data_IF_243411091074
#
_entry.id   IF_243411091074
#
_cell.length_a   1.000
_cell.length_b   1.000
_cell.length_c   1.000
_cell.angle_alpha   90.00
_cell.angle_beta   90.00
_cell.angle_gamma   90.00
#
_symmetry.space_group_name_H-M   'P 1'
#
loop_
_entity.id
_entity.type
_entity.pdbx_description
1 polymer ?
#
# COMPACT_ATOMS: atom_id res chain seq x y z
N UNK A 1 -29.32 -8.73 2.41
CA UNK A 1 -29.09 -7.45 2.10
C UNK A 1 -27.63 -6.70 3.31
N UNK A 2 -26.88 -6.34 2.67
CA UNK A 2 -25.68 -5.90 3.44
C UNK A 2 -25.78 -4.34 3.73
N UNK A 3 -26.27 -3.79 3.43
CA UNK A 3 -26.37 -1.92 3.72
C UNK A 3 -27.88 -1.71 3.31
N UNK A 4 -28.35 -0.82 4.67
CA UNK A 4 -29.19 -0.34 4.67
C UNK A 4 -29.41 1.31 5.15
N UNK A 5 -29.93 1.87 4.59
CA UNK A 5 -30.14 3.74 5.00
C UNK A 5 -28.41 3.71 5.41
N UNK A 6 -27.75 3.63 4.38
CA UNK A 6 -25.80 3.84 4.23
C UNK A 6 -24.98 3.11 5.09
N UNK A 7 -25.92 2.51 6.21
CA UNK A 7 -25.14 1.28 7.25
C UNK A 7 -25.13 0.51 6.44
N UNK A 8 -23.69 -0.14 6.62
CA UNK A 8 -23.50 -1.50 6.22
C UNK A 8 -23.46 -2.30 7.73
N UNK A 9 -23.62 -3.38 7.78
CA UNK A 9 -23.38 -4.66 8.61
C UNK A 9 -22.02 -5.63 8.37
N UNK A 10 -21.18 -5.31 9.69
CA UNK A 10 -19.94 -6.48 9.52
C UNK A 10 -19.97 -7.15 10.62
N UNK A 11 -19.25 -8.34 9.66
CA UNK A 11 -18.87 -9.34 10.85
C UNK A 11 -18.01 -9.56 11.69
N UNK A 12 -17.80 -9.63 13.04
CA UNK A 12 -16.90 -10.12 13.67
C UNK A 12 -15.67 -10.99 13.10
N UNK A 13 -14.78 -10.61 13.24
CA UNK A 13 -13.53 -11.61 12.43
C UNK A 13 -12.43 -11.47 13.68
N UNK A 14 -12.04 -12.72 14.14
CA UNK A 14 -11.30 -13.03 15.34
C UNK A 14 -9.37 -12.91 14.59
N UNK A 15 -9.12 -12.22 15.41
CA UNK A 15 -7.17 -12.06 14.80
C UNK A 15 -6.62 -10.80 15.49
N UNK A 16 -5.43 -10.99 15.35
CA UNK A 16 -4.18 -9.11 15.76
C UNK A 16 -3.78 -8.91 14.34
N UNK A 17 -3.13 -7.60 14.04
CA UNK A 17 -2.14 -7.40 13.86
C UNK A 17 -1.08 -7.82 13.78
N UNK A 18 -0.30 -8.35 12.99
CA UNK A 18 0.92 -8.93 13.28
C UNK A 18 1.93 -8.48 12.50
N UNK A 19 3.37 -8.94 12.46
CA UNK A 19 4.70 -8.61 11.44
C UNK A 19 4.99 -9.97 10.73
N UNK A 20 3.90 -10.68 9.91
CA UNK A 20 3.99 -11.67 9.12
C UNK A 20 4.00 -11.05 7.81
N UNK A 21 4.76 -10.24 7.61
CA UNK A 21 4.65 -9.55 6.39
C UNK A 21 4.64 -10.50 5.18
N UNK A 22 5.64 -11.57 5.04
CA UNK A 22 5.60 -12.08 3.75
C UNK A 22 4.01 -12.81 3.20
N UNK A 23 3.51 -13.42 4.77
CA UNK A 23 2.16 -14.03 4.54
C UNK A 23 0.94 -12.64 4.07
N UNK A 24 1.21 -11.07 4.58
CA UNK A 24 0.34 -9.93 4.04
C UNK A 24 0.86 -9.99 2.54
N UNK A 25 2.24 -9.71 2.21
CA UNK A 25 2.08 -9.97 0.76
C UNK A 25 1.56 -10.84 0.11
N UNK A 26 1.51 -12.26 0.32
CA UNK A 26 0.94 -13.14 -0.63
C UNK A 26 -0.63 -13.43 -0.62
N UNK A 27 -1.23 -12.90 0.85
CA UNK A 27 -2.83 -12.77 1.06
C UNK A 27 -3.17 -11.36 0.22
N UNK A 28 -2.40 -10.69 -0.50
CA UNK A 28 -2.57 -9.26 -1.21
C UNK A 28 -2.69 -9.77 -2.57
N UNK A 29 -2.10 -10.96 -3.15
CA UNK A 29 -1.82 -11.34 -4.14
C UNK A 29 -2.92 -12.41 -4.63
N UNK A 30 -2.89 -13.31 -3.62
CA UNK A 30 -4.32 -14.06 -3.59
C UNK A 30 -5.73 -13.24 -3.10
N UNK A 31 -5.83 -12.03 -3.06
CA UNK A 31 -7.04 -11.17 -3.10
C UNK A 31 -7.18 -10.71 -4.61
N UNK A 32 -6.31 -9.81 -4.64
CA UNK A 32 -6.25 -9.32 -6.05
C UNK A 32 -6.48 -10.52 -7.44
N UNK A 33 -5.89 -11.82 -7.35
CA UNK A 33 -6.64 -12.89 -8.15
C UNK A 33 -7.38 -13.28 -8.22
N UNK A 34 -8.27 -12.79 -6.73
CA UNK A 34 -9.39 -13.12 -6.68
C UNK A 34 -10.38 -11.93 -7.57
N UNK A 35 -10.36 -10.69 -7.07
CA UNK A 35 -10.49 -9.79 -7.47
C UNK A 35 -10.59 -9.31 -9.10
N UNK A 36 -9.97 -9.96 -9.77
CA UNK A 36 -9.26 -9.88 -11.46
C UNK A 36 -10.14 -9.70 -12.32
N UNK A 37 -11.67 -10.26 -12.69
CA UNK A 37 -12.48 -10.17 -12.84
C UNK A 37 -13.80 -9.01 -12.67
N UNK A 38 -13.18 -8.17 -11.48
CA UNK A 38 -14.19 -7.17 -10.77
C UNK A 38 -13.84 -5.50 -12.17
N UNK A 39 -14.72 -5.81 -12.52
CA UNK A 39 -15.14 -3.95 -13.33
C UNK A 39 -14.79 -3.13 -12.44
N UNK A 40 -14.06 -2.03 -12.83
CA UNK A 40 -13.65 -0.81 -12.34
C UNK A 40 -14.75 -0.22 -11.67
N UNK A 41 -14.97 0.11 -10.52
CA UNK A 41 -16.20 0.35 -9.59
C UNK A 41 -16.22 1.90 -9.61
N UNK A 42 -17.54 2.26 -10.18
CA UNK A 42 -17.97 4.07 -10.33
C UNK A 42 -17.54 4.72 -9.21
N UNK A 43 -17.43 4.41 -8.21
CA UNK A 43 -16.92 4.90 -7.03
C UNK A 43 -15.79 5.42 -6.93
N UNK A 44 -14.75 5.34 -7.79
CA UNK A 44 -13.21 5.57 -7.83
C UNK A 44 -13.66 7.04 -9.19
N UNK A 45 -14.42 7.00 -9.82
CA UNK A 45 -14.72 8.54 -10.63
C UNK A 45 -14.96 9.26 -9.65
N UNK A 46 -15.51 9.83 -8.63
CA UNK A 46 -15.52 10.70 -7.96
C UNK A 46 -15.25 10.56 -6.70
N UNK A 47 -14.24 10.23 -6.69
CA UNK A 47 -13.43 10.13 -5.21
C UNK A 47 -12.02 11.25 -5.00
N UNK A 48 -12.22 12.08 -3.88
CA UNK A 48 -11.05 12.91 -4.04
C UNK A 48 -10.57 13.15 -2.61
N UNK A 49 -10.79 11.97 -1.65
CA UNK A 49 -9.79 12.38 -0.14
C UNK A 49 -8.55 11.84 -0.43
N UNK A 50 -8.17 12.62 0.35
CA UNK A 50 -6.62 12.64 0.83
C UNK A 50 -5.82 11.47 -0.06
N UNK A 51 -6.07 10.17 0.29
CA UNK A 51 -5.81 8.39 -0.46
C UNK A 51 -5.98 8.90 -1.74
N UNK A 52 -6.98 9.22 -2.43
CA UNK A 52 -7.00 9.18 -3.81
C UNK A 52 -5.97 10.17 -4.66
N UNK A 53 -6.08 11.69 -3.87
CA UNK A 53 -5.23 12.69 -4.17
C UNK A 53 -3.80 11.89 -4.21
N UNK A 54 -3.08 11.30 -3.41
CA UNK A 54 -2.20 10.64 -3.19
C UNK A 54 -1.29 9.57 -4.26
N UNK A 55 -2.39 8.80 -4.31
CA UNK A 55 -2.53 7.32 -5.52
C UNK A 55 -2.27 8.74 -6.89
N UNK A 56 -3.32 9.70 -7.02
CA UNK A 56 -2.93 10.47 -8.60
C UNK A 56 -1.64 10.93 -8.83
N UNK A 57 -1.34 11.56 -7.42
CA UNK A 57 0.50 11.87 -7.25
C UNK A 57 1.56 11.02 -7.62
N UNK A 58 1.29 10.30 -7.26
CA UNK A 58 2.40 8.76 -7.51
C UNK A 58 2.29 8.37 -8.45
N UNK A 59 0.98 8.08 -9.25
CA UNK A 59 1.30 7.82 -10.82
C UNK A 59 1.32 9.27 -11.93
N UNK A 60 1.48 10.41 -11.38
CA UNK A 60 2.14 11.67 -12.16
C UNK A 60 0.49 12.11 -12.78
N UNK A 61 -0.49 11.85 -12.56
CA UNK A 61 -2.08 11.83 -12.66
C UNK A 61 -2.18 13.49 -12.25
N UNK A 62 -1.85 13.88 -11.00
CA UNK A 62 -1.93 14.85 -10.32
C UNK A 62 -0.69 15.66 -9.74
N UNK A 63 -0.27 17.10 -9.74
CA UNK A 63 0.43 17.66 -9.04
C UNK A 63 0.30 17.73 -7.62
N UNK A 64 1.05 17.89 -7.12
CA UNK A 64 1.08 18.49 -5.47
C UNK A 64 2.56 18.79 -5.18
N UNK A 65 1.78 19.92 -4.33
CA UNK A 65 3.02 20.69 -3.53
C UNK A 65 3.09 20.14 -2.08
N UNK A 66 4.29 19.71 -1.50
CA UNK A 66 4.29 19.35 -0.23
C UNK A 66 5.62 20.39 0.58
N UNK A 67 5.25 20.60 1.45
CA UNK A 67 6.32 21.12 2.45
C UNK A 67 7.93 20.18 2.87
N UNK A 68 9.18 21.32 2.51
CA UNK A 68 10.08 19.91 3.23
C UNK A 68 10.36 19.31 4.05
N UNK A 69 9.81 19.71 5.10
CA UNK A 69 9.83 19.22 6.60
C UNK A 69 8.63 17.76 6.57
N UNK A 70 7.97 17.24 5.68
CA UNK A 70 7.16 16.74 5.29
C UNK A 70 6.65 15.93 4.43
N UNK A 71 8.56 15.64 3.40
CA UNK A 71 8.82 14.97 2.49
C UNK A 71 8.54 15.24 1.17
N UNK A 72 8.39 17.15 0.80
CA UNK A 72 8.09 17.45 -0.32
C UNK A 72 9.55 17.31 -1.20
N UNK A 73 10.89 17.73 -0.78
CA UNK A 73 12.00 17.15 -1.53
C UNK A 73 12.25 15.61 -1.56
N UNK A 74 11.76 15.21 -0.87
CA UNK A 74 12.27 13.42 -1.05
C UNK A 74 11.15 12.94 -2.21
N UNK A 75 9.61 13.54 -2.08
CA UNK A 75 8.68 13.48 -2.89
C UNK A 75 9.47 13.42 -4.68
N UNK A 76 10.09 15.14 -4.99
CA UNK A 76 10.03 15.38 -6.02
C UNK A 76 11.31 14.96 -6.57
N UNK A 77 12.40 13.85 -5.36
CA UNK A 77 13.30 13.37 -6.13
C UNK A 77 13.25 11.82 -6.42
N UNK A 78 12.27 10.93 -5.95
CA UNK A 78 11.74 10.12 -6.20
C UNK A 78 10.35 9.96 -7.53
N UNK A 79 10.19 11.26 -7.40
CA UNK A 79 9.21 11.63 -8.71
C UNK A 79 9.64 11.61 -9.82
N UNK A 80 11.05 12.02 -9.91
CA UNK A 80 11.87 12.44 -11.09
C UNK A 80 12.08 10.84 -11.58
N UNK A 81 12.09 9.86 -11.14
CA UNK A 81 12.90 8.93 -11.51
C UNK A 81 11.86 7.80 -12.03
N UNK A 82 10.44 8.24 -11.86
CA UNK A 82 9.63 7.50 -12.64
C UNK A 82 9.77 7.57 -13.99
N UNK A 83 9.70 5.91 -14.45
CA UNK A 83 9.69 5.65 -15.59
C UNK A 83 8.12 5.08 -16.31
N UNK A 84 7.93 5.32 -17.86
CA UNK A 84 6.64 4.46 -18.02
C UNK A 84 6.40 2.55 -17.78
N UNK A 85 5.65 2.91 -17.35
CA UNK A 85 4.92 1.12 -16.01
C UNK A 85 3.81 0.80 -17.22
N UNK A 86 4.27 -0.50 -18.00
CA UNK A 86 3.12 -1.03 -18.93
C UNK A 86 2.78 -2.64 -18.00
N UNK A 87 1.42 -1.88 -16.81
CA UNK A 87 0.92 -3.40 -16.40
C UNK A 87 -0.38 -3.15 -15.89
N UNK A 88 -1.05 -4.37 -16.37
CA UNK A 88 -2.47 -4.07 -16.40
C UNK A 88 -2.76 -3.57 -14.77
N UNK A 89 -3.81 -2.38 -15.17
CA UNK A 89 -4.42 -2.24 -13.81
C UNK A 89 -6.04 -2.83 -13.93
N UNK A 90 -6.26 -3.08 -12.07
CA UNK A 90 -7.46 -4.00 -12.18
C UNK A 90 -7.61 -3.29 -10.87
N UNK A 91 -8.79 -3.53 -9.59
CA UNK A 91 -9.33 -3.69 -8.57
C UNK A 91 -8.44 -4.06 -7.71
N UNK A 92 -7.49 -3.33 -7.08
CA UNK A 92 -7.13 -3.66 -5.95
C UNK A 92 -6.77 -3.19 -4.55
N UNK A 93 -6.73 -3.59 -3.35
CA UNK A 93 -6.48 -3.10 -2.28
C UNK A 93 -4.90 -2.11 -1.78
N UNK A 94 -5.04 -0.80 -1.46
CA UNK A 94 -3.83 -0.52 -1.22
C UNK A 94 -3.67 0.02 0.36
N UNK A 95 -4.36 -0.22 0.87
CA UNK A 95 -4.33 -0.25 2.52
C UNK A 95 -3.94 -1.50 3.51
N UNK A 96 -3.35 -2.22 3.17
CA UNK A 96 -3.59 -3.86 3.71
C UNK A 96 -2.36 -3.97 4.59
N UNK A 97 -1.27 -3.27 4.96
CA UNK A 97 -0.96 -3.05 6.32
C UNK A 97 -1.40 -3.14 7.44
N UNK A 98 -2.41 -2.30 7.92
CA UNK A 98 -3.42 -2.34 8.71
C UNK A 98 -4.62 -2.74 8.82
N UNK A 99 -5.11 -3.49 7.59
CA UNK A 99 -6.16 -4.46 7.36
C UNK A 99 -6.29 -5.37 7.01
N UNK A 100 -5.30 -6.45 7.79
CA UNK A 100 -5.36 -7.47 7.99
C UNK A 100 -4.94 -8.39 9.09
N UNK A 101 -5.96 -9.40 9.60
CA UNK A 101 -5.81 -9.96 10.43
C UNK A 101 -5.31 -11.30 10.75
N UNK A 102 -4.49 -11.81 11.72
CA UNK A 102 -3.83 -13.13 11.54
C UNK A 102 -4.64 -13.95 13.14
N UNK A 103 -5.12 -14.58 12.94
CA UNK A 103 -5.39 -15.28 14.25
C UNK A 103 -4.32 -16.63 14.00
N UNK A 104 -3.68 -16.35 14.81
CA UNK A 104 -2.54 -17.41 15.61
C UNK A 104 -3.03 -17.98 16.93
N UNK A 105 -3.97 -18.62 17.14
CA UNK A 105 -4.19 -19.39 18.52
C UNK A 105 -2.68 -19.60 19.42
N UNK A 106 -1.92 -19.99 18.97
CA UNK A 106 -0.40 -20.20 19.62
C UNK A 106 0.82 -18.98 19.68
N UNK A 107 0.63 -18.02 18.55
CA UNK A 107 1.79 -17.51 18.13
C UNK A 107 2.66 -18.69 17.12
N UNK A 108 2.41 -19.42 16.56
CA UNK A 108 3.09 -20.32 15.75
C UNK A 108 2.76 -19.81 14.17
N UNK A 109 3.84 -19.38 13.56
CA UNK A 109 4.06 -19.10 12.34
C UNK A 109 3.56 -21.02 11.36
N UNK A 110 2.69 -20.87 10.80
CA UNK A 110 2.60 -21.78 9.84
C UNK A 110 1.45 -22.68 9.32
N UNK A 111 0.52 -23.17 10.42
CA UNK A 111 -0.62 -23.72 10.42
C UNK A 111 -1.65 -23.25 11.12
N UNK A 112 -2.00 -21.72 10.96
CA UNK A 112 -3.13 -21.01 11.17
C UNK A 112 -4.53 -20.61 9.91
N UNK A 113 -5.45 -20.38 10.47
CA UNK A 113 -6.54 -19.92 9.67
C UNK A 113 -6.23 -19.07 8.54
N UNK A 114 -6.69 -18.96 7.18
CA UNK A 114 -6.92 -18.16 6.33
C UNK A 114 -6.64 -16.42 7.24
N UNK A 115 -6.10 -15.57 7.01
CA UNK A 115 -5.49 -13.70 7.20
C UNK A 115 -7.12 -13.48 6.47
N UNK A 116 -7.56 -12.80 7.78
CA UNK A 116 -9.16 -11.87 7.34
C UNK A 116 -8.62 -10.56 7.19
N UNK A 117 -9.01 -10.00 5.79
CA UNK A 117 -9.14 -8.94 5.09
C UNK A 117 -10.38 -8.00 5.66
N UNK A 118 -9.95 -6.95 6.03
CA UNK A 118 -11.44 -5.80 7.04
C UNK A 118 -10.98 -4.52 5.92
N UNK A 119 -11.91 -3.54 6.69
CA UNK A 119 -11.58 -2.63 6.06
C UNK A 119 -11.27 -2.20 4.29
N UNK A 120 -11.97 -2.85 3.24
CA UNK A 120 -11.36 -2.55 2.01
C UNK A 120 -11.57 -1.25 1.53
N UNK A 121 -10.39 -0.88 0.75
CA UNK A 121 -9.78 0.32 0.22
C UNK A 121 -9.79 0.31 -1.45
N UNK A 122 -10.43 0.21 -2.36
CA UNK A 122 -10.19 -0.22 -3.53
C UNK A 122 -9.81 1.12 -4.45
N UNK A 123 -8.60 0.68 -5.09
CA UNK A 123 -8.09 1.39 -6.43
C UNK A 123 -7.66 0.82 -7.94
N UNK A 124 -7.74 1.33 -8.18
CA UNK A 124 -7.73 0.20 -9.89
C UNK A 124 -5.81 0.95 -10.44
N UNK A 125 -5.11 -0.07 -9.99
CA UNK A 125 -3.80 0.01 -9.89
C UNK A 125 -3.19 -1.42 -10.23
N UNK A 126 -1.97 -2.00 -11.11
CA UNK A 126 -1.54 -3.22 -11.13
C UNK A 126 -1.10 -3.61 -9.90
N UNK A 127 -1.52 -5.37 -9.67
CA UNK A 127 -2.27 -6.36 -8.61
C UNK A 127 -0.29 -5.63 -7.59
N UNK A 128 0.87 -5.36 -8.25
CA UNK A 128 2.43 -5.68 -7.82
C UNK A 128 2.47 -4.35 -6.99
N UNK A 129 1.34 -3.48 -7.24
CA UNK A 129 1.68 -2.22 -6.74
C UNK A 129 1.10 -2.10 -5.26
N UNK A 130 0.07 -3.00 -5.42
CA UNK A 130 -0.84 -3.02 -3.97
C UNK A 130 0.12 -3.83 -2.87
N UNK A 131 0.99 -4.99 -3.56
CA UNK A 131 2.13 -5.85 -2.34
C UNK A 131 3.36 -5.10 -2.13
N UNK A 132 4.00 -3.75 -3.13
CA UNK A 132 4.85 -2.83 -2.73
C UNK A 132 4.47 -1.75 -2.09
N UNK A 133 2.90 -1.51 -1.84
CA UNK A 133 2.78 -0.76 -0.93
C UNK A 133 2.71 -1.06 0.70
N UNK A 134 2.26 -2.76 0.88
CA UNK A 134 3.01 -3.79 2.04
C UNK A 134 4.34 -3.43 2.28
N UNK A 135 4.89 -3.60 1.14
CA UNK A 135 6.54 -3.73 1.42
C UNK A 135 6.63 -2.16 1.91
N UNK A 136 6.69 -1.15 1.53
CA UNK A 136 6.80 0.15 2.09
C UNK A 136 6.24 0.24 3.26
N UNK A 137 5.68 0.16 3.69
CA UNK A 137 4.71 0.19 5.47
C UNK A 137 5.48 -0.80 6.14
N UNK A 138 5.71 -1.93 5.55
CA UNK A 138 6.57 -2.91 6.60
C UNK A 138 8.21 -2.71 6.81
N UNK A 139 8.52 -1.79 5.58
CA UNK A 139 9.85 -0.96 5.97
C UNK A 139 9.63 -0.01 6.71
N UNK A 140 8.66 1.21 6.25
CA UNK A 140 8.79 2.37 7.03
C UNK A 140 8.30 2.13 8.37
N UNK A 141 7.49 1.60 8.69
CA UNK A 141 6.60 1.54 10.12
C UNK A 141 6.87 0.01 10.94
N UNK A 142 6.97 -0.94 9.80
CA UNK A 142 6.73 -2.49 10.45
C UNK A 142 8.41 -2.61 10.78
N UNK A 143 9.53 -1.91 10.82
CA UNK A 143 10.54 -2.95 11.35
C UNK A 143 11.20 -4.09 10.20
N UNK A 144 10.53 -3.95 9.81
CA UNK A 144 11.10 -5.27 8.53
C UNK A 144 12.42 -4.59 7.93
N UNK A 145 12.90 -5.78 7.78
CA UNK A 145 14.67 -5.46 6.85
C UNK A 145 14.89 -5.81 5.04
N UNK A 146 15.62 -4.95 4.90
CA UNK A 146 15.73 -4.64 3.11
C UNK A 146 15.38 -6.10 2.49
N UNK A 147 15.40 -7.52 3.70
CA UNK A 147 15.29 -8.82 2.60
C UNK A 147 14.04 -8.77 2.31
N UNK A 148 13.03 -8.24 2.63
CA UNK A 148 11.92 -8.48 2.18
C UNK A 148 11.61 -8.02 0.72
N UNK A 149 11.51 -6.66 0.90
CA UNK A 149 12.04 -5.79 -0.23
C UNK A 149 12.93 -6.92 -1.74
N UNK A 150 13.95 -7.22 -1.11
CA UNK A 150 14.25 -8.20 -2.30
C UNK A 150 13.98 -9.91 -2.57
N UNK A 151 12.87 -9.83 -1.92
CA UNK A 151 12.55 -11.83 -1.50
C UNK A 151 11.34 -11.55 -2.75
N UNK A 152 10.84 -9.93 -3.08
CA UNK A 152 9.49 -9.96 -4.18
C UNK A 152 9.69 -9.22 -4.97
N UNK A 153 11.02 -9.18 -5.48
CA UNK A 153 11.89 -8.47 -6.52
C UNK A 153 11.63 -9.06 -8.02
N UNK A 154 10.86 -10.66 -7.63
CA UNK A 154 10.34 -11.04 -8.88
C UNK A 154 9.12 -10.90 -9.32
N UNK A 155 8.62 -9.83 -8.77
CA UNK A 155 6.93 -9.28 -9.44
C UNK A 155 7.35 -8.04 -9.89
N UNK A 156 6.62 -8.11 -11.54
CA UNK A 156 6.66 -7.37 -12.35
C UNK A 156 6.87 -6.39 -12.34
N UNK A 157 7.90 -5.66 -12.86
CA UNK A 157 8.04 -3.73 -12.99
C UNK A 157 8.20 -3.65 -11.39
N UNK A 158 8.68 -4.33 -10.41
CA UNK A 158 9.16 -3.85 -8.68
C UNK A 158 9.95 -2.75 -8.76
N UNK A 159 10.93 -2.59 -9.49
CA UNK A 159 11.32 -1.10 -9.26
C UNK A 159 10.95 0.02 -9.59
N UNK A 160 9.91 -0.26 -10.33
CA UNK A 160 9.05 1.03 -10.68
C UNK A 160 7.24 1.15 -10.19
N UNK A 161 7.22 0.16 -9.21
CA UNK A 161 5.33 -0.12 -8.58
C UNK A 161 6.20 0.20 -6.94
N UNK A 162 7.47 -0.21 -6.36
CA UNK A 162 7.99 0.52 -5.51
C UNK A 162 8.27 2.31 -5.68
N UNK A 163 8.98 2.26 -6.11
CA UNK A 163 8.78 3.61 -6.24
C UNK A 163 7.22 4.58 -5.68
N UNK A 164 6.43 4.08 -7.36
CA UNK A 164 5.06 4.72 -6.96
C UNK A 164 4.61 4.47 -5.18
N UNK A 165 4.75 2.89 -4.77
CA UNK A 165 4.32 2.76 -3.61
C UNK A 165 4.76 3.78 -2.27
N UNK A 166 6.15 4.47 -2.63
CA UNK A 166 6.76 5.37 -1.65
C UNK A 166 6.31 6.68 -2.28
N UNK A 167 6.37 7.04 -3.42
CA UNK A 167 5.58 8.09 -3.53
C UNK A 167 4.01 8.40 -2.73
N UNK A 168 3.32 6.80 -3.21
CA UNK A 168 1.57 7.18 -2.51
C UNK A 168 2.12 7.44 -1.28
N UNK A 169 2.68 6.98 -0.24
CA UNK A 169 3.09 6.67 1.11
C UNK A 169 3.65 8.28 1.27
N UNK A 170 4.38 8.92 0.58
CA UNK A 170 5.44 10.16 0.82
C UNK A 170 3.87 11.12 0.58
N UNK A 171 3.29 11.21 -0.51
CA UNK A 171 2.23 12.48 -0.96
C UNK A 171 1.13 11.96 0.50
N UNK A 172 0.35 10.66 1.17
CA UNK A 172 -0.34 10.56 2.00
C UNK A 172 0.29 11.29 2.86
N UNK A 173 1.22 11.11 3.95
CA UNK A 173 1.96 11.63 4.59
C UNK A 173 1.58 13.09 4.93
N UNK A 174 2.34 13.91 3.82
CA UNK A 174 2.72 15.21 3.41
C UNK A 174 1.23 15.88 3.81
N UNK A 175 0.22 14.88 3.18
CA UNK A 175 -0.77 15.98 3.36
C UNK A 175 -1.93 15.79 4.43
N UNK A 176 -1.40 15.12 5.56
CA UNK A 176 -1.83 14.01 6.75
C UNK A 176 -1.78 15.41 7.87
N UNK A 177 -2.82 16.14 8.52
CA UNK A 177 -2.56 17.48 9.70
C UNK A 177 -1.40 16.66 10.71
N UNK A 178 -1.11 15.51 10.93
CA UNK A 178 -0.12 15.02 11.89
C UNK A 178 1.13 14.83 11.14
N UNK A 179 0.91 15.16 10.31
CA UNK A 179 2.61 14.80 9.36
C UNK A 179 3.60 15.54 10.11
N UNK A 180 4.50 15.25 10.20
CA UNK A 180 5.86 15.59 11.30
C UNK A 180 7.12 15.21 10.86
N UNK A 181 8.36 16.23 11.17
CA UNK A 181 10.21 15.21 10.19
C UNK A 181 9.88 14.09 11.17
N UNK A 182 9.67 13.91 12.28
CA UNK A 182 9.34 12.81 13.21
C UNK A 182 9.01 11.42 12.45
N UNK A 183 7.78 11.62 11.99
CA UNK A 183 7.55 10.68 11.29
C UNK A 183 7.40 10.05 9.90
N UNK A 184 8.08 11.51 9.04
CA UNK A 184 8.78 10.64 8.16
C UNK A 184 10.25 10.11 8.11
N UNK A 185 10.69 10.17 9.34
CA UNK A 185 11.94 9.40 8.74
C UNK A 185 11.91 8.23 8.99
N UNK A 186 11.40 6.89 9.00
CA UNK A 186 10.43 5.78 8.63
C UNK A 186 10.25 5.86 7.02
N UNK A 187 9.94 6.93 6.42
CA UNK A 187 9.74 6.71 4.55
C UNK A 187 11.25 7.34 3.88
N UNK A 188 12.23 7.91 4.88
CA UNK A 188 13.11 8.77 4.33
C UNK A 188 14.46 7.22 4.34
N UNK A 189 14.31 6.46 5.51
CA UNK A 189 15.05 5.23 5.55
C UNK A 189 14.46 3.92 4.67
N UNK A 190 12.78 4.17 4.50
CA UNK A 190 12.90 3.19 3.05
C UNK A 190 12.99 4.02 1.39
N UNK A 191 13.28 5.40 1.75
CA UNK A 191 13.77 5.78 -0.10
C UNK A 191 15.31 5.19 -0.07
N UNK A 192 15.93 5.33 1.18
CA UNK A 192 17.57 4.75 1.15
C UNK A 192 17.77 3.24 0.28
N UNK A 193 16.77 2.61 0.83
CA UNK A 193 16.82 1.22 0.41
C UNK A 193 15.98 1.51 -0.67
N UNK A 194 15.23 2.02 -1.39
CA UNK A 194 14.12 1.51 -2.93
C UNK A 194 14.69 2.09 -3.98
N UNK A 195 15.69 3.43 -3.44
CA UNK A 195 16.59 3.63 -4.87
C UNK A 195 18.15 3.12 -4.94
N UNK A 196 18.61 2.64 -3.82
CA UNK A 196 19.85 1.55 -4.40
C UNK A 196 19.28 0.51 -5.59
N UNK A 197 17.89 0.10 -5.71
CA UNK A 197 17.38 -1.14 -6.68
C UNK A 197 17.27 -0.39 -7.79
N UNK A 198 16.95 1.02 -8.05
CA UNK A 198 16.58 1.71 -9.11
C UNK A 198 16.93 2.01 -10.17
#
# INVERSE_FOLDING_TARGET
RWVVAGWAASQYLRGNLEARYHELVAASLRLHAATASVRRPRLLDDRDDLVTRADAAAWGERSIALAPSVGGALFDEVAARRRQLKLPSQVVHGELFGTVLFDSPDGATGDGPDPAVVDLVPFWRPVEWAAAVIVVDALAWGGADAGLLRAWSHLDGWPQVMLRALLFRVALHGEHPSASPITLRGLEHTAELVLTMA
#
